data_IF_552907906575
#
_entry.id   IF_552907906575
#
_cell.length_a   1.000
_cell.length_b   1.000
_cell.length_c   1.000
_cell.angle_alpha   90.00
_cell.angle_beta   90.00
_cell.angle_gamma   90.00
#
_symmetry.space_group_name_H-M   'P 1'
#
loop_
_entity.id
_entity.type
_entity.pdbx_description
1 polymer ?
#
# COMPACT_ATOMS: atom_id res chain seq x y z
N UNK A 1 -30.85 28.37 -1.75
CA UNK A 1 -29.53 28.31 -1.78
C UNK A 1 -29.03 27.03 -2.78
N UNK A 2 -28.00 26.94 -3.13
CA UNK A 2 -27.15 25.78 -3.84
C UNK A 2 -26.11 25.73 -3.03
N UNK A 3 -26.16 25.20 -1.89
CA UNK A 3 -24.94 24.46 -0.97
C UNK A 3 -23.80 24.18 -2.19
N UNK A 4 -22.85 25.31 -2.08
CA UNK A 4 -21.40 24.95 -3.26
C UNK A 4 -20.96 23.96 -2.51
N UNK A 5 -21.04 22.67 -3.19
CA UNK A 5 -19.79 21.49 -2.23
C UNK A 5 -18.36 22.04 -2.36
N UNK A 6 -18.00 21.51 -1.21
CA UNK A 6 -16.48 21.72 -1.26
C UNK A 6 -15.63 20.67 -0.56
N UNK A 7 -14.13 21.00 -0.84
CA UNK A 7 -13.47 20.31 -0.51
C UNK A 7 -13.84 19.59 1.04
N UNK A 8 -14.02 20.24 2.10
CA UNK A 8 -14.24 20.54 3.22
C UNK A 8 -15.57 19.22 3.70
N UNK A 9 -16.73 19.24 2.63
CA UNK A 9 -17.49 18.77 2.65
C UNK A 9 -17.31 16.80 2.21
N UNK A 10 -16.69 16.64 1.10
CA UNK A 10 -16.06 15.80 0.36
C UNK A 10 -15.20 14.72 1.86
N UNK A 11 -13.89 15.62 2.47
CA UNK A 11 -13.41 15.05 3.57
C UNK A 11 -14.27 14.60 4.66
N UNK A 12 -15.71 15.65 5.02
CA UNK A 12 -16.25 15.10 6.29
C UNK A 12 -17.25 14.07 5.30
N UNK A 13 -17.29 13.69 3.91
CA UNK A 13 -18.39 12.52 4.09
C UNK A 13 -16.77 11.27 4.15
N UNK A 14 -15.64 11.80 4.29
CA UNK A 14 -15.07 10.45 4.23
C UNK A 14 -14.13 9.91 3.06
N UNK A 15 -14.25 11.42 2.16
CA UNK A 15 -13.27 10.88 0.99
C UNK A 15 -11.71 11.47 1.21
N UNK A 16 -10.70 10.57 1.08
CA UNK A 16 -9.49 10.65 1.42
C UNK A 16 -9.03 11.75 0.29
N UNK A 17 -7.42 11.96 0.33
CA UNK A 17 -6.65 12.96 -0.82
C UNK A 17 -6.95 12.08 -2.33
N UNK A 18 -6.98 11.04 -2.43
CA UNK A 18 -7.19 10.50 -3.99
C UNK A 18 -8.57 9.66 -4.07
N UNK A 19 -9.57 9.84 -5.24
CA UNK A 19 -10.75 8.96 -4.78
C UNK A 19 -10.91 9.19 -6.42
N UNK A 20 -12.06 7.82 -6.44
CA UNK A 20 -12.81 7.69 -7.92
C UNK A 20 -13.58 8.25 -8.13
N UNK A 21 -14.55 8.23 -9.34
CA UNK A 21 -16.22 8.57 -9.28
C UNK A 21 -16.88 7.74 -8.39
N UNK A 22 -16.75 6.36 -8.63
CA UNK A 22 -17.38 5.52 -7.71
C UNK A 22 -17.32 5.91 -6.45
N UNK A 23 -16.46 6.57 -5.80
CA UNK A 23 -16.28 6.94 -4.56
C UNK A 23 -17.05 7.50 -4.33
N UNK A 24 -18.18 8.53 -5.02
CA UNK A 24 -18.86 9.73 -5.02
C UNK A 24 -20.14 9.16 -5.44
N UNK A 25 -20.36 8.09 -6.10
CA UNK A 25 -21.64 7.57 -6.16
C UNK A 25 -22.79 7.55 -5.03
N UNK A 26 -22.12 6.79 -3.63
CA UNK A 26 -22.97 6.62 -2.49
C UNK A 26 -23.26 8.03 -1.79
N UNK A 27 -22.22 9.26 -2.10
CA UNK A 27 -22.96 10.56 -1.62
C UNK A 27 -23.81 11.12 -2.68
N UNK A 28 -24.11 10.92 -3.73
CA UNK A 28 -25.43 11.31 -4.67
C UNK A 28 -24.17 12.09 -5.54
N UNK A 29 -23.50 12.18 -5.56
CA UNK A 29 -22.16 13.04 -6.08
C UNK A 29 -22.40 12.87 -7.89
N UNK A 30 -23.18 13.31 -9.17
CA UNK A 30 -23.08 13.09 -10.06
C UNK A 30 -21.30 13.00 -11.05
N UNK A 31 -21.31 12.91 -11.91
CA UNK A 31 -20.29 13.30 -13.10
C UNK A 31 -20.20 14.92 -13.27
N UNK A 32 -21.56 15.27 -13.24
CA UNK A 32 -21.86 16.67 -13.79
C UNK A 32 -21.03 17.60 -12.19
N UNK A 33 -21.76 16.97 -11.35
CA UNK A 33 -21.10 18.01 -10.09
C UNK A 33 -19.64 18.03 -9.94
N UNK A 34 -18.91 16.74 -10.37
CA UNK A 34 -17.25 16.54 -10.40
C UNK A 34 -16.65 17.19 -11.16
N UNK A 35 -17.05 17.54 -12.20
CA UNK A 35 -16.66 18.14 -13.29
C UNK A 35 -16.79 20.16 -12.74
N UNK A 36 -17.74 20.20 -12.21
CA UNK A 36 -17.79 21.54 -11.39
C UNK A 36 -16.76 21.63 -10.30
N UNK A 37 -16.04 21.05 -9.75
CA UNK A 37 -15.52 20.37 -8.42
C UNK A 37 -14.28 20.95 -8.96
N UNK A 38 -13.52 20.48 -10.26
CA UNK A 38 -12.45 20.29 -11.35
C UNK A 38 -12.56 21.69 -11.50
N UNK A 39 -13.74 22.22 -11.99
CA UNK A 39 -13.54 23.21 -13.14
C UNK A 39 -13.04 24.83 -12.15
N UNK A 40 -13.39 24.60 -10.82
CA UNK A 40 -13.18 25.50 -9.43
C UNK A 40 -11.69 25.11 -8.73
N UNK A 41 -10.85 24.60 -9.68
CA UNK A 41 -10.05 24.13 -8.93
C UNK A 41 -9.63 23.31 -7.28
N UNK A 42 -11.35 22.57 -6.81
CA UNK A 42 -11.21 22.20 -5.51
C UNK A 42 -10.40 20.65 -5.39
N UNK A 43 -10.77 20.20 -7.07
CA UNK A 43 -10.44 18.53 -7.06
C UNK A 43 -9.51 18.58 -8.61
N UNK A 44 -8.54 17.70 -8.60
CA UNK A 44 -7.68 17.72 -9.45
C UNK A 44 -7.90 16.11 -10.43
N UNK A 45 -8.04 16.75 -11.65
CA UNK A 45 -8.10 14.97 -12.70
C UNK A 45 -6.35 14.89 -12.68
N UNK A 46 -6.15 13.59 -11.93
CA UNK A 46 -4.94 12.89 -12.29
C UNK A 46 -4.66 11.91 -13.43
N UNK A 47 -6.05 11.84 -14.06
CA UNK A 47 -6.08 10.99 -15.29
C UNK A 47 -6.65 9.65 -14.85
N UNK A 48 -6.97 8.67 -16.44
CA UNK A 48 -7.32 7.42 -15.38
C UNK A 48 -8.72 7.29 -15.02
N UNK A 49 -9.47 8.19 -14.18
CA UNK A 49 -10.48 8.10 -13.14
C UNK A 49 -10.48 8.03 -11.91
N UNK A 50 -8.59 8.86 -11.87
CA UNK A 50 -8.25 8.90 -10.31
C UNK A 50 -8.54 10.53 -10.64
N UNK A 51 -9.02 10.98 -8.91
CA UNK A 51 -8.95 12.45 -8.68
C UNK A 51 -8.66 12.85 -7.18
N UNK A 52 -7.78 13.99 -6.99
CA UNK A 52 -6.97 14.26 -6.24
C UNK A 52 -7.72 16.01 -5.19
N UNK A 53 -8.10 16.08 -4.44
CA UNK A 53 -8.27 17.17 -3.14
C UNK A 53 -6.81 18.19 -3.54
N UNK A 54 -7.01 19.40 -4.02
CA UNK A 54 -5.88 20.46 -4.06
C UNK A 54 -5.73 20.66 -2.84
N UNK A 55 -6.42 20.86 -1.63
CA UNK A 55 -6.25 20.76 -0.37
C UNK A 55 -5.31 20.08 0.64
N UNK A 56 -5.02 18.96 0.37
CA UNK A 56 -4.58 18.29 0.73
C UNK A 56 -3.22 18.46 0.60
N UNK A 57 -2.13 18.72 1.53
CA UNK A 57 -0.82 18.54 1.34
C UNK A 57 -0.13 17.20 1.08
N UNK A 58 0.78 17.48 0.19
CA UNK A 58 1.93 16.48 -0.36
C UNK A 58 2.49 16.02 0.85
N UNK A 59 2.16 14.23 1.40
CA UNK A 59 3.33 13.76 2.05
C UNK A 59 4.09 13.04 1.65
N UNK A 60 5.41 11.98 2.20
CA UNK A 60 5.80 10.73 1.96
C UNK A 60 4.78 9.65 1.03
N UNK A 61 3.16 9.68 2.48
CA UNK A 61 2.75 8.93 1.84
C UNK A 61 1.49 9.00 0.93
N UNK A 62 1.63 10.22 -0.12
CA UNK A 62 1.16 10.31 -1.06
C UNK A 62 0.86 9.20 -2.39
N UNK A 63 2.34 8.45 -2.66
CA UNK A 63 2.24 7.51 -3.43
C UNK A 63 1.20 6.18 -3.33
N UNK A 64 1.19 6.28 -1.50
CA UNK A 64 0.57 4.81 -1.31
C UNK A 64 -1.18 5.44 -1.20
N UNK A 65 -1.17 6.63 -1.17
CA UNK A 65 -2.72 7.27 -1.51
C UNK A 65 -2.91 6.80 -2.20
N UNK A 66 -2.22 7.62 -3.39
CA UNK A 66 -2.73 7.32 -5.15
C UNK A 66 -2.80 5.82 -5.46
N UNK A 67 -2.03 4.95 -5.16
CA UNK A 67 -2.03 4.00 -5.85
C UNK A 67 -3.39 3.07 -4.94
N UNK A 68 -3.59 3.36 -4.18
CA UNK A 68 -4.43 2.26 -2.97
C UNK A 68 -5.89 3.01 -3.25
N UNK A 69 -6.19 3.99 -4.00
CA UNK A 69 -7.02 4.50 -4.56
C UNK A 69 -7.41 4.03 -5.86
N UNK A 70 -6.83 4.17 -6.47
CA UNK A 70 -6.69 3.65 -8.55
C UNK A 70 -6.65 1.99 -8.02
N UNK A 71 -5.93 1.43 -7.32
CA UNK A 71 -5.77 -0.29 -7.16
C UNK A 71 -6.45 -0.68 -5.65
N UNK A 72 -7.88 -0.46 -5.42
CA UNK A 72 -8.15 -0.59 -3.84
C UNK A 72 -7.70 -2.21 -3.78
N UNK A 73 -7.54 -3.02 -4.57
CA UNK A 73 -7.74 -4.65 -3.76
C UNK A 73 -6.11 -4.84 -3.74
N UNK A 74 -5.16 -3.93 -4.00
CA UNK A 74 -3.88 -4.05 -3.76
C UNK A 74 -3.21 -4.48 -2.32
N UNK A 75 -2.04 -5.21 -1.71
CA UNK A 75 -1.45 -4.89 -0.65
C UNK A 75 -0.14 -4.47 -0.81
N UNK A 76 0.51 -2.98 -0.04
CA UNK A 76 1.41 -2.75 -0.31
C UNK A 76 2.27 -3.80 0.47
N UNK A 77 3.56 -3.97 0.03
CA UNK A 77 4.20 -5.68 0.30
C UNK A 77 5.85 -5.04 -0.16
N UNK A 78 6.64 -6.11 0.51
CA UNK A 78 8.19 -6.05 0.00
C UNK A 78 8.82 -4.47 0.52
N UNK A 79 9.48 -4.15 -0.60
CA UNK A 79 10.14 -2.60 -0.44
C UNK A 79 9.31 -1.64 -0.42
N UNK A 80 8.17 -1.46 -0.51
CA UNK A 80 6.81 -0.39 -0.42
C UNK A 80 6.89 -0.64 1.13
N UNK A 81 6.26 -1.67 1.34
CA UNK A 81 6.12 -2.41 3.01
C UNK A 81 7.26 -1.57 4.23
N UNK A 82 8.92 -1.97 3.75
CA UNK A 82 9.85 -1.50 4.36
C UNK A 82 9.97 -0.35 4.54
N UNK A 83 10.21 0.73 3.36
CA UNK A 83 9.89 1.62 3.53
C UNK A 83 8.61 2.64 4.68
N UNK A 84 7.67 2.10 4.20
CA UNK A 84 6.13 2.89 5.16
C UNK A 84 6.65 2.04 6.57
N UNK A 85 7.38 1.04 7.27
CA UNK A 85 8.04 0.58 8.39
C UNK A 85 8.74 1.28 8.66
N UNK A 86 9.80 1.79 7.72
CA UNK A 86 10.77 2.61 8.22
C UNK A 86 11.95 1.38 8.50
N UNK A 87 11.97 0.24 7.82
CA UNK A 87 12.80 -1.17 8.01
C UNK A 87 13.66 -1.05 7.11
N UNK A 88 15.04 -1.25 7.18
CA UNK A 88 16.21 -0.74 6.32
C UNK A 88 16.51 0.34 5.19
N UNK A 89 16.91 0.57 4.84
CA UNK A 89 17.61 1.36 3.82
C UNK A 89 17.29 1.67 2.45
N UNK A 90 16.38 0.99 1.75
CA UNK A 90 16.05 0.82 0.88
C UNK A 90 15.18 1.88 0.05
N UNK A 91 15.33 2.99 -0.38
CA UNK A 91 14.41 4.02 -1.14
C UNK A 91 13.73 2.95 -3.06
N UNK A 92 12.49 2.50 -3.05
CA UNK A 92 12.16 1.58 -3.74
C UNK A 92 11.58 2.81 -5.11
N UNK A 93 12.51 3.00 -6.53
CA UNK A 93 11.80 3.76 -7.73
C UNK A 93 10.77 3.28 -8.18
N UNK A 94 10.28 1.87 -7.51
CA UNK A 94 8.84 1.30 -8.04
C UNK A 94 8.00 1.37 -6.36
N UNK A 95 6.82 1.46 -6.55
CA UNK A 95 5.40 0.92 -5.85
C UNK A 95 5.59 -0.48 -6.08
N UNK A 96 5.71 -1.32 -4.96
CA UNK A 96 5.57 -2.59 -4.89
C UNK A 96 4.54 -3.08 -4.27
N UNK A 97 3.24 -3.84 -5.06
CA UNK A 97 1.78 -3.94 -4.65
C UNK A 97 1.94 -5.57 -4.70
N UNK A 98 1.38 -6.36 -3.87
CA UNK A 98 0.79 -7.71 -4.15
C UNK A 98 -0.83 -7.96 -4.74
N UNK A 99 -1.52 -8.65 -5.88
CA UNK A 99 -2.46 -9.10 -6.19
C UNK A 99 -2.86 -10.06 -5.73
N UNK A 100 -4.29 -10.18 -5.83
CA UNK A 100 -4.30 -11.95 -6.20
C UNK A 100 -4.23 -12.54 -7.31
N UNK A 101 -3.64 -14.03 -7.45
CA UNK A 101 -3.32 -14.41 -8.76
C UNK A 101 -4.42 -14.12 -10.27
N UNK A 102 -5.41 -14.01 -9.67
CA UNK A 102 -6.87 -14.27 -10.29
C UNK A 102 -6.73 -12.79 -10.56
N UNK A 103 -6.73 -11.83 -10.02
CA UNK A 103 -7.00 -10.66 -10.18
C UNK A 103 -6.44 -9.67 -11.65
N UNK A 104 -6.91 -9.28 -12.26
CA UNK A 104 -6.32 -8.37 -13.43
C UNK A 104 -5.02 -7.38 -13.05
N UNK A 105 -4.43 -7.38 -14.24
CA UNK A 105 -3.43 -6.24 -13.76
C UNK A 105 -4.37 -4.89 -13.94
N UNK A 106 -3.71 -3.73 -13.43
CA UNK A 106 -4.06 -2.19 -13.86
C UNK A 106 -3.53 -2.10 -14.83
N UNK A 107 -4.49 -1.75 -16.33
CA UNK A 107 -3.79 -1.04 -17.42
C UNK A 107 -3.39 0.48 -17.43
N UNK A 108 -3.53 1.71 -16.31
CA UNK A 108 -3.03 3.10 -16.62
C UNK A 108 -2.77 3.08 -15.26
N UNK A 109 -1.63 2.42 -14.25
CA UNK A 109 -1.35 2.59 -12.76
C UNK A 109 -1.22 3.93 -13.01
N UNK A 110 -0.96 4.77 -12.01
CA UNK A 110 -0.68 6.27 -11.62
C UNK A 110 0.59 6.71 -11.48
N UNK A 111 1.36 5.14 -11.19
CA UNK A 111 2.68 5.63 -10.90
C UNK A 111 3.47 4.08 -11.61
N UNK A 112 4.71 4.08 -11.40
CA UNK A 112 5.56 2.65 -11.62
C UNK A 112 5.69 1.71 -10.98
N UNK A 113 4.13 0.53 -10.99
CA UNK A 113 4.32 -0.66 -10.05
C UNK A 113 5.14 -1.78 -10.43
N UNK A 114 5.62 -2.45 -8.78
CA UNK A 114 6.26 -3.71 -9.45
C UNK A 114 5.18 -4.85 -8.70
N UNK A 115 4.42 -5.72 -9.56
CA UNK A 115 3.48 -6.15 -8.81
C UNK A 115 3.56 -7.93 -8.78
N UNK A 116 3.65 -8.13 -7.57
CA UNK A 116 4.04 -9.63 -7.77
C UNK A 116 2.23 -10.14 -7.01
N UNK A 117 2.38 -11.71 -7.38
CA UNK A 117 1.19 -12.33 -7.26
C UNK A 117 1.15 -13.42 -5.81
N UNK A 118 0.12 -12.80 -4.83
CA UNK A 118 -0.31 -13.49 -3.56
C UNK A 118 -1.58 -14.62 -4.00
N UNK A 119 -1.69 -15.86 -3.41
CA UNK A 119 -2.82 -16.37 -3.27
C UNK A 119 -2.64 -16.89 -1.84
N UNK A 120 -3.75 -17.18 -1.48
CA UNK A 120 -4.63 -18.13 -0.35
C UNK A 120 -4.22 -17.51 0.94
N UNK A 121 -3.31 -17.89 2.06
CA UNK A 121 -2.83 -17.28 3.08
C UNK A 121 -2.28 -16.37 3.13
N UNK A 122 -1.35 -16.18 1.91
CA UNK A 122 -0.70 -14.44 1.58
C UNK A 122 -1.45 -13.68 1.60
N UNK A 123 -3.07 -13.94 0.75
CA UNK A 123 -3.16 -12.33 0.58
C UNK A 123 -3.97 -11.77 1.87
N UNK A 124 -4.41 -13.00 3.29
CA UNK A 124 -4.84 -12.17 4.62
C UNK A 124 -3.90 -12.19 5.66
N UNK A 125 -2.98 -12.68 5.53
CA UNK A 125 -2.17 -13.34 7.15
C UNK A 125 -1.47 -12.41 6.92
N UNK A 126 -0.83 -11.56 7.98
CA UNK A 126 -0.10 -10.18 8.53
C UNK A 126 -0.51 -9.32 7.13
N UNK A 127 -1.71 -9.24 7.17
CA UNK A 127 -2.06 -8.12 6.14
C UNK A 127 -2.91 -6.92 6.95
N UNK A 128 -2.65 -5.73 7.44
CA UNK A 128 -3.35 -4.66 8.06
C UNK A 128 -3.72 -3.62 7.12
N UNK A 129 -4.93 -3.08 7.69
CA UNK A 129 -5.37 -2.01 6.89
C UNK A 129 -5.02 -0.89 7.64
N UNK A 130 -4.66 0.70 7.07
CA UNK A 130 -4.05 1.53 6.87
C UNK A 130 -4.73 2.52 6.90
N UNK A 131 -4.54 3.54 6.91
CA UNK A 131 -4.79 4.86 6.22
C UNK A 131 -3.56 6.09 5.75
N UNK A 132 -3.95 6.27 4.81
CA UNK A 132 -2.71 7.53 4.48
C UNK A 132 -3.64 8.58 3.36
N UNK A 133 -3.35 9.88 4.15
CA UNK A 133 -4.26 10.81 3.50
C UNK A 133 -6.18 10.59 3.45
N UNK A 134 -6.28 9.84 4.92
CA UNK A 134 -8.01 9.86 4.47
C UNK A 134 -8.07 8.64 3.78
N UNK A 135 -7.01 8.50 2.82
CA UNK A 135 -7.15 6.98 1.88
C UNK A 135 -6.95 5.58 2.57
N UNK A 136 -8.21 4.58 2.95
CA UNK A 136 -7.73 3.31 3.24
C UNK A 136 -6.46 2.45 2.52
N UNK A 137 -5.93 1.81 3.01
CA UNK A 137 -4.80 0.65 2.51
C UNK A 137 -4.63 -0.53 3.31
N UNK A 138 -3.93 -1.46 2.52
CA UNK A 138 -3.71 -2.81 2.94
C UNK A 138 -2.28 -2.52 2.95
N UNK A 139 -1.38 -3.26 3.86
CA UNK A 139 0.24 -3.29 3.88
C UNK A 139 0.22 -4.83 4.69
N UNK A 140 1.39 -5.18 4.04
CA UNK A 140 1.94 -6.48 4.75
C UNK A 140 2.99 -5.99 6.25
N UNK A 141 2.34 -6.43 7.39
CA UNK A 141 3.23 -6.13 8.78
C UNK A 141 4.68 -6.38 8.81
N UNK A 142 5.18 -5.93 9.54
CA UNK A 142 6.65 -5.96 10.04
C UNK A 142 6.69 -7.46 9.65
N UNK A 143 6.77 -8.08 10.18
CA UNK A 143 6.82 -9.53 10.59
C UNK A 143 6.98 -10.39 9.27
N UNK A 144 5.72 -10.32 8.63
CA UNK A 144 5.34 -10.78 7.62
C UNK A 144 6.18 -9.88 6.24
N UNK A 145 6.36 -8.80 6.04
CA UNK A 145 7.28 -8.58 5.43
C UNK A 145 8.73 -8.38 4.88
N UNK A 146 8.98 -8.90 6.28
CA UNK A 146 10.41 -9.71 6.58
C UNK A 146 10.35 -11.30 5.61
N UNK A 147 9.63 -11.97 6.27
CA UNK A 147 9.13 -13.03 5.67
C UNK A 147 9.28 -13.20 4.01
N UNK A 148 8.38 -11.84 3.53
CA UNK A 148 8.01 -11.83 2.09
C UNK A 148 9.23 -11.63 1.25
N UNK A 149 10.41 -10.80 2.03
CA UNK A 149 11.75 -10.06 1.30
C UNK A 149 12.58 -11.39 1.60
N UNK A 150 12.61 -12.54 2.39
CA UNK A 150 13.25 -13.85 2.17
C UNK A 150 12.64 -14.52 0.85
N UNK A 151 11.44 -14.71 0.46
CA UNK A 151 10.73 -15.25 -0.39
C UNK A 151 10.84 -15.02 -1.52
N UNK A 152 11.11 -13.48 -1.79
CA UNK A 152 11.54 -12.57 -3.10
C UNK A 152 12.78 -12.44 -3.02
N UNK A 153 13.95 -12.63 -2.11
CA UNK A 153 15.11 -12.25 -2.14
C UNK A 153 15.59 -11.91 -3.54
N UNK A 154 15.38 -13.40 -4.27
CA UNK A 154 16.46 -13.18 -6.48
C UNK A 154 15.87 -12.27 -6.81
N UNK A 155 14.29 -11.01 -6.15
CA UNK A 155 14.25 -10.34 -7.15
C UNK A 155 14.98 -8.74 -6.50
N UNK A 156 15.95 -8.55 -5.44
CA UNK A 156 16.17 -7.02 -5.05
C UNK A 156 17.52 -7.19 -4.00
N UNK A 157 18.26 -8.72 -3.85
CA UNK A 157 19.11 -8.95 -3.18
C UNK A 157 19.01 -10.17 -2.22
N UNK A 158 19.55 -10.93 -1.25
CA UNK A 158 19.59 -11.14 0.15
C UNK A 158 19.73 -10.73 0.90
N UNK A 159 20.87 -9.62 0.65
CA UNK A 159 21.52 -8.39 1.78
C UNK A 159 20.27 -7.65 2.13
N UNK A 160 19.22 -6.82 1.24
CA UNK A 160 18.41 -6.57 1.76
C UNK A 160 17.24 -7.03 2.65
N UNK A 161 16.77 -8.83 2.48
CA UNK A 161 15.99 -9.46 3.32
C UNK A 161 17.22 -9.53 5.07
N UNK A 162 18.04 -9.52 5.18
CA UNK A 162 18.88 -9.57 6.24
C UNK A 162 18.94 -8.45 6.85
N UNK A 163 19.18 -7.49 6.21
CA UNK A 163 18.94 -6.08 6.81
C UNK A 163 17.68 -6.12 7.34
N UNK A 164 16.86 -6.36 6.43
CA UNK A 164 14.89 -5.88 7.23
C UNK A 164 14.85 -6.96 8.23
N UNK A 165 15.36 -7.96 8.22
CA UNK A 165 15.92 -9.07 9.26
C UNK A 165 15.80 -8.35 11.01
N UNK A 166 17.64 -8.03 10.63
CA UNK A 166 18.35 -7.46 11.64
C UNK A 166 17.50 -5.87 12.26
N UNK A 167 17.19 -5.43 10.99
CA UNK A 167 16.45 -3.70 11.64
C UNK A 167 15.04 -4.27 12.81
N UNK A 168 14.36 -5.44 11.66
CA UNK A 168 12.76 -5.65 12.81
C UNK A 168 13.22 -6.05 14.00
N UNK A 169 14.44 -7.12 14.59
CA UNK A 169 14.89 -7.50 15.56
C UNK A 169 15.51 -6.92 16.71
N UNK A 170 16.06 -5.99 16.24
CA UNK A 170 17.03 -5.07 16.40
C UNK A 170 16.23 -3.41 17.50
N UNK A 171 15.24 -3.01 16.32
CA UNK A 171 14.41 -2.35 16.81
C UNK A 171 13.28 -3.08 17.60
N UNK A 172 12.98 -4.37 18.08
CA UNK A 172 11.88 -4.63 18.61
C UNK A 172 10.45 -4.67 18.19
N UNK A 173 10.57 -4.16 16.61
CA UNK A 173 9.16 -4.28 15.73
C UNK A 173 8.25 -5.19 15.65
N UNK A 174 9.23 -7.13 15.53
CA UNK A 174 8.66 -8.01 15.82
C UNK A 174 9.07 -9.00 16.56
N UNK A 175 8.61 -9.98 16.64
CA UNK A 175 9.42 -10.92 17.62
C UNK A 175 10.18 -12.32 16.56
N UNK A 176 10.85 -12.78 16.50
CA UNK A 176 11.40 -13.71 16.36
C UNK A 176 10.14 -14.87 16.26
N UNK A 177 9.37 -15.26 17.23
CA UNK A 177 8.14 -15.97 17.34
C UNK A 177 7.12 -15.22 16.32
N UNK A 178 6.71 -14.01 16.08
CA UNK A 178 6.08 -13.74 15.27
C UNK A 178 6.33 -13.97 13.77
N UNK A 179 7.77 -13.40 13.48
CA UNK A 179 7.98 -13.96 12.27
C UNK A 179 8.22 -15.32 11.60
N UNK A 180 8.16 -16.31 12.69
CA UNK A 180 8.12 -17.55 12.15
C UNK A 180 6.66 -18.49 12.10
N UNK A 181 5.83 -17.50 13.41
CA UNK A 181 4.39 -17.56 12.68
C UNK A 181 3.97 -17.14 10.96
N UNK A 182 4.96 -15.82 10.83
CA UNK A 182 4.16 -15.61 9.26
C UNK A 182 4.63 -16.43 8.31
N UNK A 183 6.23 -17.35 8.77
CA UNK A 183 7.13 -17.60 7.59
C UNK A 183 6.72 -18.99 7.53
N UNK A 184 6.20 -19.75 8.45
CA UNK A 184 4.45 -20.71 8.39
C UNK A 184 3.50 -20.92 7.33
N UNK A 185 2.71 -19.57 7.75
CA UNK A 185 1.99 -19.20 7.11
C UNK A 185 1.82 -18.57 5.80
N UNK A 186 2.93 -18.91 5.24
CA UNK A 186 3.15 -17.94 3.79
C UNK A 186 4.36 -18.92 3.21
N UNK A 187 4.18 -20.57 3.87
CA UNK A 187 5.25 -21.22 3.62
C UNK A 187 6.68 -20.65 2.61
N UNK A 188 7.56 -19.63 4.00
CA UNK A 188 8.66 -19.72 4.01
C UNK A 188 9.91 -20.17 5.04
N UNK A 189 9.00 -20.96 5.87
CA UNK A 189 9.67 -21.53 7.06
C UNK A 189 11.59 -21.88 6.63
N UNK A 190 11.06 -22.82 6.32
CA UNK A 190 12.60 -23.48 5.92
C UNK A 190 13.37 -22.27 5.24
N UNK A 191 13.23 -21.53 4.58
CA UNK A 191 14.32 -20.34 4.12
C UNK A 191 14.34 -19.78 5.17
N UNK A 192 13.88 -19.54 6.18
CA UNK A 192 13.89 -18.35 7.04
C UNK A 192 14.72 -18.79 8.19
N UNK A 193 14.25 -20.14 8.48
CA UNK A 193 14.82 -20.86 9.95
C UNK A 193 16.70 -21.13 9.49
N UNK A 194 16.96 -21.34 8.29
CA UNK A 194 18.23 -21.27 8.14
C UNK A 194 19.18 -20.17 8.35
N UNK A 195 18.53 -18.59 8.51
CA UNK A 195 19.32 -17.61 8.56
C UNK A 195 19.03 -17.31 9.59
N UNK A 196 18.14 -17.36 10.90
CA UNK A 196 17.69 -17.24 11.77
C UNK A 196 18.83 -17.70 12.84
N UNK A 197 18.80 -19.74 12.62
CA UNK A 197 19.95 -20.15 13.28
C UNK A 197 21.42 -20.25 13.00
N UNK A 198 21.67 -19.73 12.03
CA UNK A 198 22.82 -18.84 11.45
C UNK A 198 23.51 -17.56 12.28
N UNK A 199 22.47 -16.82 13.46
CA UNK A 199 22.62 -16.08 13.63
C UNK A 199 23.88 -15.95 15.27
N UNK A 200 24.30 -15.15 15.45
CA UNK A 200 25.31 -15.52 16.83
C UNK A 200 24.35 -15.23 18.29
#
# INVERSE_FOLDING_TARGET
MINTLEAADLKAAGIGAFFQPRDLAPLGISHRKLQGLVSRGVVENFGNGLYRLTEVPATELETIAMVAAAVPNAVMCLLTALQYHEIGTQLPHRTWIALDRKARKPIHPPTRLRIVRFSGPMLTYGVVCRTALGVPFRVTSPARTVVDCFRYRNKFGLDVALEALDDVLHLRIATVDQIMRAAEACRARTVLRTYLEARP
#
